data_IF_697336436059
#
_entry.id   IF_697336436059
#
_cell.length_a   1.000
_cell.length_b   1.000
_cell.length_c   1.000
_cell.angle_alpha   90.00
_cell.angle_beta   90.00
_cell.angle_gamma   90.00
#
_symmetry.space_group_name_H-M   'P 1'
#
loop_
_entity.id
_entity.type
_entity.pdbx_description
1 polymer ?
#
# COMPACT_ATOMS: atom_id res chain seq x y z
N UNK A 1 61.63 -28.69 -28.85
CA UNK A 1 60.83 -28.34 -27.35
C UNK A 1 60.43 -27.48 -27.82
N UNK A 2 58.67 -27.18 -27.78
CA UNK A 2 57.98 -26.24 -27.77
C UNK A 2 56.30 -26.80 -27.67
N UNK A 3 56.01 -27.16 -25.89
CA UNK A 3 54.99 -27.61 -25.46
C UNK A 3 53.60 -27.31 -25.22
N UNK A 4 52.46 -27.42 -26.39
CA UNK A 4 51.73 -26.35 -26.41
C UNK A 4 50.57 -26.77 -25.44
N UNK A 5 50.22 -25.69 -24.42
CA UNK A 5 49.24 -25.58 -23.59
C UNK A 5 47.67 -26.30 -24.11
N UNK A 6 46.71 -26.73 -23.53
CA UNK A 6 45.35 -26.99 -23.99
C UNK A 6 44.25 -25.68 -23.77
N UNK A 7 43.24 -25.37 -24.72
CA UNK A 7 42.50 -24.53 -24.53
C UNK A 7 41.29 -24.57 -23.43
N UNK A 8 41.10 -23.86 -22.82
CA UNK A 8 39.82 -24.21 -21.55
C UNK A 8 38.56 -23.83 -22.63
N UNK A 9 38.01 -24.58 -22.32
CA UNK A 9 36.05 -24.19 -23.01
C UNK A 9 35.21 -23.09 -22.32
N UNK A 10 35.14 -22.42 -23.55
CA UNK A 10 34.00 -21.10 -22.77
C UNK A 10 32.49 -21.53 -22.37
N UNK A 11 32.65 -21.63 -21.23
CA UNK A 11 30.82 -22.19 -21.04
C UNK A 11 29.70 -20.78 -21.81
N UNK A 12 28.72 -21.42 -22.50
CA UNK A 12 27.96 -20.16 -22.63
C UNK A 12 27.38 -19.84 -21.36
N UNK A 13 27.07 -18.20 -21.02
CA UNK A 13 26.44 -17.84 -20.62
C UNK A 13 24.64 -17.92 -21.30
N UNK A 14 23.95 -19.07 -20.04
CA UNK A 14 22.17 -19.01 -19.91
C UNK A 14 22.00 -17.92 -20.15
N UNK A 15 21.74 -17.17 -20.81
CA UNK A 15 20.22 -16.21 -20.88
C UNK A 15 18.92 -16.99 -21.63
N UNK A 16 18.56 -16.96 -20.19
CA UNK A 16 16.67 -17.47 -20.55
C UNK A 16 16.86 -17.78 -18.92
N UNK A 17 16.43 -17.30 -17.79
CA UNK A 17 15.19 -17.59 -16.88
C UNK A 17 14.06 -17.45 -17.55
N UNK A 18 13.56 -18.11 -17.74
CA UNK A 18 12.01 -17.84 -18.63
C UNK A 18 11.09 -17.48 -17.56
N UNK A 19 10.61 -16.33 -17.87
CA UNK A 19 9.94 -15.16 -17.15
C UNK A 19 8.41 -15.33 -17.06
N UNK A 20 8.27 -16.89 -16.75
CA UNK A 20 6.72 -17.38 -16.70
C UNK A 20 6.39 -18.33 -15.69
N UNK A 21 5.51 -17.34 -14.51
CA UNK A 21 5.14 -18.25 -13.37
C UNK A 21 5.65 -17.93 -11.95
N UNK A 22 5.95 -16.46 -11.72
CA UNK A 22 5.84 -15.62 -10.81
C UNK A 22 4.27 -15.31 -10.32
N UNK A 23 3.53 -16.46 -10.77
CA UNK A 23 2.47 -16.33 -10.00
C UNK A 23 2.38 -16.38 -8.33
N UNK A 24 2.96 -15.36 -7.65
CA UNK A 24 3.18 -15.62 -6.20
C UNK A 24 1.62 -14.67 -6.01
N UNK A 25 0.56 -15.84 -5.52
CA UNK A 25 -0.46 -15.30 -4.95
C UNK A 25 -0.31 -14.36 -4.11
N UNK A 26 -0.90 -13.05 -4.36
CA UNK A 26 -0.40 -11.52 -3.59
C UNK A 26 -1.39 -11.74 -1.94
N UNK A 27 -0.52 -12.39 -1.57
CA UNK A 27 -1.14 -12.54 0.38
C UNK A 27 -1.37 -11.56 0.86
N UNK A 28 -1.54 -10.34 0.32
CA UNK A 28 -1.81 -9.41 1.13
C UNK A 28 -2.89 -8.77 0.93
N UNK A 29 -2.91 -7.90 1.71
CA UNK A 29 -4.55 -6.75 1.96
C UNK A 29 -4.58 -5.77 0.52
N UNK A 30 -5.54 -5.73 -0.57
CA UNK A 30 -5.33 -4.64 -1.02
C UNK A 30 -6.02 -3.57 -0.64
N UNK A 31 -5.12 -1.80 -0.09
CA UNK A 31 -6.29 -0.96 0.12
C UNK A 31 -6.39 0.03 -0.98
N UNK A 32 -5.74 -0.33 -2.09
CA UNK A 32 -6.36 0.36 -3.90
C UNK A 32 -5.35 0.87 -3.72
N UNK A 33 -5.45 0.99 -5.09
CA UNK A 33 -4.27 2.11 -5.91
C UNK A 33 -4.26 3.53 -5.58
N UNK A 34 -3.22 4.75 -5.84
CA UNK A 34 -4.13 6.33 -6.09
C UNK A 34 -5.33 6.53 -7.11
N UNK A 35 -6.26 7.11 -6.51
CA UNK A 35 -6.77 7.64 -5.50
C UNK A 35 -6.88 7.21 -4.25
N UNK A 36 -7.14 6.03 -3.80
CA UNK A 36 -7.92 5.33 -3.17
C UNK A 36 -6.99 5.56 -1.61
N UNK A 37 -5.86 5.78 -1.63
CA UNK A 37 -5.09 5.92 -0.67
C UNK A 37 -5.38 7.30 0.18
N UNK A 38 -5.60 8.31 -1.14
CA UNK A 38 -6.42 9.80 -0.04
C UNK A 38 -7.46 9.71 0.28
N UNK A 39 -8.53 8.40 -0.24
CA UNK A 39 -9.86 8.75 0.21
C UNK A 39 -9.50 7.86 1.92
N UNK A 40 -8.62 6.87 2.10
CA UNK A 40 -8.29 6.29 3.07
C UNK A 40 -7.49 7.63 4.31
N UNK A 41 -6.55 8.36 3.68
CA UNK A 41 -6.07 9.29 4.88
C UNK A 41 -7.30 10.17 5.41
N UNK A 42 -8.03 10.94 4.00
CA UNK A 42 -9.34 11.86 4.63
C UNK A 42 -10.13 11.37 5.54
N UNK A 43 -10.26 9.89 5.72
CA UNK A 43 -11.23 9.59 6.12
C UNK A 43 -11.02 8.80 7.70
N UNK A 44 -10.08 8.37 7.85
CA UNK A 44 -9.15 8.49 9.16
C UNK A 44 -9.06 9.75 9.77
N UNK A 45 -8.50 10.95 8.99
CA UNK A 45 -8.19 12.60 9.28
C UNK A 45 -9.73 12.84 10.15
N UNK A 46 -10.61 12.46 9.72
CA UNK A 46 -11.93 12.61 9.89
C UNK A 46 -12.57 11.88 11.79
N UNK A 47 -11.79 10.56 11.41
CA UNK A 47 -11.91 9.76 12.94
C UNK A 47 -11.03 10.51 14.11
N UNK A 48 -9.43 10.03 13.36
CA UNK A 48 -7.97 10.08 14.33
C UNK A 48 -7.26 10.84 13.86
N UNK A 49 -6.74 11.83 14.16
CA UNK A 49 -5.59 12.55 13.43
C UNK A 49 -4.16 11.05 13.52
N UNK A 50 -4.45 10.59 15.03
CA UNK A 50 -3.08 9.43 15.08
C UNK A 50 -3.73 8.69 14.06
N UNK A 51 -4.45 7.59 14.03
CA UNK A 51 -4.39 6.84 13.14
C UNK A 51 -4.15 7.30 11.46
N UNK A 52 -4.31 8.07 11.21
CA UNK A 52 -4.52 8.97 9.95
C UNK A 52 -2.54 8.88 10.02
N UNK A 53 -1.78 9.48 11.23
CA UNK A 53 -0.41 9.67 10.83
C UNK A 53 0.15 8.26 11.01
N UNK A 54 -0.29 7.09 11.69
CA UNK A 54 0.24 5.97 11.63
C UNK A 54 -0.10 5.12 9.81
N UNK A 55 -0.88 5.51 9.46
CA UNK A 55 -1.55 5.01 8.03
C UNK A 55 -0.47 6.07 6.84
N UNK A 56 -0.22 7.04 7.25
CA UNK A 56 0.98 7.60 6.06
C UNK A 56 2.44 7.53 6.75
N UNK A 57 2.77 6.44 7.53
CA UNK A 57 3.92 5.65 7.56
C UNK A 57 3.79 4.47 7.47
N UNK A 58 2.63 3.66 7.21
CA UNK A 58 2.16 2.54 6.18
C UNK A 58 2.61 2.63 4.81
N UNK A 59 1.18 4.04 4.26
CA UNK A 59 1.19 3.74 2.90
C UNK A 59 1.62 5.04 1.92
N UNK A 60 2.17 6.10 2.55
CA UNK A 60 2.62 7.14 1.74
C UNK A 60 3.95 7.61 2.00
N UNK A 61 4.70 6.41 1.53
CA UNK A 61 6.19 6.89 1.93
C UNK A 61 7.17 7.58 2.80
N UNK A 62 6.17 7.62 4.11
CA UNK A 62 6.84 8.47 4.97
C UNK A 62 8.14 8.33 5.44
N UNK A 63 8.21 7.26 6.03
CA UNK A 63 9.23 6.59 6.88
C UNK A 63 10.09 5.70 6.02
N UNK A 64 11.63 6.13 6.35
CA UNK A 64 12.86 5.39 5.75
C UNK A 64 12.96 3.93 6.17
N UNK A 65 12.87 3.06 5.22
CA UNK A 65 13.33 1.49 6.03
C UNK A 65 14.26 0.87 6.30
N UNK A 66 14.23 0.09 7.10
CA UNK A 66 14.77 -0.19 8.15
C UNK A 66 16.26 -0.98 7.88
N UNK A 67 16.34 -1.27 6.19
CA UNK A 67 17.26 -1.74 5.93
C UNK A 67 17.88 -0.94 4.97
N UNK A 68 18.13 0.63 4.67
CA UNK A 68 18.48 1.70 4.81
C UNK A 68 18.21 2.07 3.14
N UNK A 69 17.27 1.46 2.57
CA UNK A 69 16.77 1.43 1.18
C UNK A 69 15.34 2.80 1.37
N UNK A 70 15.44 3.35 0.52
CA UNK A 70 14.27 4.62 -0.16
C UNK A 70 13.25 4.18 -0.42
N UNK A 71 11.74 4.27 -0.44
CA UNK A 71 10.76 3.96 -0.80
C UNK A 71 10.89 3.83 -2.39
N UNK A 72 10.44 2.49 -3.12
CA UNK A 72 10.44 2.77 -4.40
C UNK A 72 12.18 2.45 -4.73
N UNK A 73 13.20 2.33 -4.31
CA UNK A 73 14.54 1.21 -4.38
C UNK A 73 14.14 0.04 -4.93
N UNK A 74 15.01 -0.44 -6.31
CA UNK A 74 14.89 -1.44 -7.15
C UNK A 74 15.07 -2.98 -5.88
N UNK A 75 15.38 -2.73 -4.68
CA UNK A 75 15.00 -4.12 -3.90
C UNK A 75 13.61 -4.40 -2.84
N UNK A 76 12.47 -3.50 -3.36
CA UNK A 76 11.28 -3.82 -2.93
C UNK A 76 10.25 -3.09 -3.18
N UNK A 77 8.82 -3.83 -3.93
CA UNK A 77 7.56 -2.77 -4.36
C UNK A 77 7.28 -1.94 -2.70
N UNK A 78 7.80 -2.32 -1.12
CA UNK A 78 7.80 -1.98 -0.38
C UNK A 78 7.90 0.13 0.07
N UNK A 79 7.00 0.37 0.39
CA UNK A 79 6.17 1.86 0.38
C UNK A 79 6.51 2.19 2.13
N UNK A 80 6.32 1.53 3.17
CA UNK A 80 6.03 1.76 4.75
C UNK A 80 5.82 0.57 5.19
N UNK A 81 5.59 0.64 6.63
CA UNK A 81 5.75 -0.41 7.75
C UNK A 81 4.92 0.13 8.44
N UNK A 82 4.54 -0.53 9.75
CA UNK A 82 4.02 -0.07 11.29
C UNK A 82 4.65 -1.42 12.11
N UNK A 83 5.65 -0.84 13.30
CA UNK A 83 5.81 -2.07 13.69
C UNK A 83 4.79 -2.96 14.94
N UNK A 84 4.84 -4.16 15.40
CA UNK A 84 3.74 -4.69 16.31
C UNK A 84 2.56 -3.67 16.95
N UNK A 85 3.62 -2.77 17.52
CA UNK A 85 3.26 -1.87 18.71
C UNK A 85 2.60 -0.90 18.06
N UNK A 86 3.24 -0.41 16.93
CA UNK A 86 2.78 1.00 16.22
C UNK A 86 1.20 0.37 15.69
N UNK A 87 1.04 -0.76 15.35
CA UNK A 87 0.31 -1.64 14.20
C UNK A 87 -1.32 -2.16 15.91
N UNK A 88 -0.73 -1.95 16.83
CA UNK A 88 -1.31 -2.50 18.40
C UNK A 88 -2.27 -0.96 18.61
N UNK A 89 -1.67 -0.13 18.07
CA UNK A 89 -1.40 1.37 18.78
C UNK A 89 -2.84 2.03 17.32
N UNK A 90 -3.05 1.58 15.91
CA UNK A 90 -3.98 1.49 14.84
C UNK A 90 -4.76 1.01 15.07
N UNK A 91 -4.73 -0.17 15.97
CA UNK A 91 -6.31 -0.88 16.03
C UNK A 91 -6.75 -0.55 17.22
N UNK A 92 -6.35 0.16 18.33
CA UNK A 92 -6.59 0.54 19.29
C UNK A 92 -7.91 1.72 19.06
N UNK A 93 -6.88 2.66 17.97
CA UNK A 93 -7.98 4.31 17.43
C UNK A 93 -8.71 3.55 16.57
N UNK A 94 -8.93 2.65 15.82
CA UNK A 94 -10.05 2.40 15.25
C UNK A 94 -10.93 1.52 15.52
N UNK A 95 -10.97 1.02 17.23
CA UNK A 95 -11.94 0.32 17.69
C UNK A 95 -13.10 1.22 17.73
N UNK A 96 -14.20 0.09 17.40
CA UNK A 96 -15.69 0.83 16.58
C UNK A 96 -15.87 1.69 15.53
N UNK A 97 -14.80 1.38 15.37
CA UNK A 97 -14.82 2.55 13.52
C UNK A 97 -15.41 1.37 12.92
N UNK A 98 -16.59 1.97 12.07
CA UNK A 98 -17.32 1.08 10.91
C UNK A 98 -16.92 2.03 9.39
N UNK A 99 -16.63 0.72 8.70
CA UNK A 99 -16.38 1.50 7.40
C UNK A 99 -17.46 2.06 6.48
N UNK A 100 -17.25 2.86 5.67
CA UNK A 100 -18.60 2.27 4.46
C UNK A 100 -18.82 1.75 4.09
N UNK A 101 -20.26 1.18 3.67
CA UNK A 101 -20.45 0.33 2.73
C UNK A 101 -20.27 0.07 1.30
N UNK A 102 -19.44 -0.64 1.07
CA UNK A 102 -18.67 -0.82 -0.46
C UNK A 102 -19.54 0.11 -1.56
N UNK A 103 -20.87 -0.34 -1.66
CA UNK A 103 -21.67 0.32 -2.80
C UNK A 103 -22.00 1.74 -2.46
N UNK A 104 -22.07 2.35 -1.34
CA UNK A 104 -22.41 3.37 -0.87
C UNK A 104 -20.98 4.65 -1.22
N UNK A 105 -19.88 3.40 -0.95
CA UNK A 105 -18.84 4.82 -1.74
C UNK A 105 -18.17 4.59 -3.10
N UNK A 106 -18.68 3.58 -3.67
CA UNK A 106 -18.59 3.37 -4.84
C UNK A 106 -19.40 4.78 -5.69
N UNK A 107 -21.03 5.02 -5.19
CA UNK A 107 -22.08 5.68 -5.75
C UNK A 107 -21.38 7.00 -5.18
N UNK A 108 -20.94 7.36 -4.06
CA UNK A 108 -20.07 8.88 -4.09
C UNK A 108 -19.16 9.27 -4.70
N UNK A 109 -18.22 7.78 -4.99
CA UNK A 109 -17.03 8.30 -5.99
C UNK A 109 -17.47 8.77 -7.17
N UNK A 110 -18.65 8.04 -8.12
CA UNK A 110 -19.26 8.24 -9.15
C UNK A 110 -19.55 9.55 -8.97
N UNK A 111 -20.23 10.38 -8.37
CA UNK A 111 -20.90 11.61 -7.96
C UNK A 111 -19.49 12.26 -7.81
N UNK A 112 -19.07 12.39 -6.91
CA UNK A 112 -17.55 12.69 -7.25
C UNK A 112 -16.99 13.55 -8.78
N UNK A 113 -16.91 12.63 -9.33
CA UNK A 113 -16.36 12.84 -10.60
C UNK A 113 -17.48 13.60 -11.54
N UNK A 114 -18.37 13.44 -11.87
CA UNK A 114 -19.38 13.92 -12.02
C UNK A 114 -19.49 15.58 -12.15
N UNK A 115 -19.41 15.54 -10.45
CA UNK A 115 -19.10 17.30 -10.10
C UNK A 115 -18.14 17.96 -10.71
N UNK A 116 -17.06 17.22 -10.68
CA UNK A 116 -15.74 17.95 -11.05
C UNK A 116 -15.55 17.93 -12.43
N UNK A 117 -16.14 17.68 -13.06
CA UNK A 117 -16.45 17.90 -14.46
C UNK A 117 -17.58 19.11 -15.10
N UNK A 118 -18.43 19.38 -13.88
CA UNK A 118 -19.53 20.52 -14.23
C UNK A 118 -19.40 22.02 -13.48
N UNK A 119 -18.75 22.06 -12.99
CA UNK A 119 -18.27 23.16 -11.70
C UNK A 119 -17.32 24.20 -11.61
N UNK A 120 -17.65 25.20 -11.59
CA UNK A 120 -16.33 26.42 -11.28
C UNK A 120 -16.02 26.06 -9.66
N UNK A 121 -14.48 26.88 -9.59
CA UNK A 121 -13.71 27.14 -8.68
C UNK A 121 -14.14 27.22 -7.36
N UNK A 122 -15.43 27.62 -6.76
CA UNK A 122 -15.49 28.33 -5.94
C UNK A 122 -16.32 27.04 -4.80
N UNK A 123 -16.57 25.71 -4.78
CA UNK A 123 -17.01 24.84 -4.64
C UNK A 123 -16.78 23.52 -4.36
N UNK A 124 -15.32 23.37 -4.88
CA UNK A 124 -14.78 21.78 -5.29
C UNK A 124 -14.47 21.25 -4.19
N UNK A 125 -15.17 20.44 -4.04
CA UNK A 125 -14.94 19.09 -2.80
C UNK A 125 -13.44 18.53 -3.40
N UNK A 126 -12.64 18.12 -1.85
CA UNK A 126 -11.59 17.72 -2.36
C UNK A 126 -11.62 16.11 -2.19
N UNK A 127 -10.48 15.32 -2.85
CA UNK A 127 -10.40 14.13 -3.04
C UNK A 127 -10.32 13.22 -2.39
N UNK A 128 -9.63 13.97 -0.98
CA UNK A 128 -9.72 12.97 0.46
C UNK A 128 -11.11 13.16 1.20
N UNK A 129 -11.96 13.91 0.72
CA UNK A 129 -13.07 14.16 1.29
C UNK A 129 -14.03 12.69 1.45
N UNK A 130 -13.82 12.24 -0.10
CA UNK A 130 -14.84 10.74 -0.72
C UNK A 130 -14.39 10.05 -0.07
N UNK A 131 -15.64 8.78 0.46
CA UNK A 131 -15.83 7.36 1.00
C UNK A 131 -14.65 6.32 0.63
N UNK A 132 -13.31 6.07 1.41
CA UNK A 132 -12.85 4.69 1.14
C UNK A 132 -13.73 4.00 0.83
N UNK A 133 -13.63 2.96 -0.54
CA UNK A 133 -14.27 1.41 -1.09
C UNK A 133 -12.87 0.61 -0.21
N UNK A 134 -12.03 0.80 0.44
CA UNK A 134 -10.97 -0.44 0.57
C UNK A 134 -11.07 0.00 2.08
N UNK A 135 -11.88 0.92 2.49
CA UNK A 135 -11.54 1.07 4.35
C UNK A 135 -12.14 -0.31 4.72
N UNK A 136 -12.97 -1.21 4.61
CA UNK A 136 -13.06 -2.20 5.45
C UNK A 136 -12.00 -3.14 5.84
N UNK A 137 -11.60 -3.67 4.43
CA UNK A 137 -10.40 -4.85 3.96
C UNK A 137 -9.16 -3.78 4.98
N UNK A 138 -8.73 -2.63 5.16
CA UNK A 138 -7.97 -2.10 6.00
C UNK A 138 -7.89 -2.04 7.18
N UNK A 139 -9.22 -1.53 7.48
CA UNK A 139 -9.98 -2.05 9.30
C UNK A 139 -9.63 -3.80 9.22
N UNK A 140 -9.77 -5.02 8.22
CA UNK A 140 -9.44 -5.96 8.87
C UNK A 140 -8.41 -6.50 9.09
N UNK A 141 -7.16 -6.15 8.09
CA UNK A 141 -6.10 -6.10 8.25
C UNK A 141 -5.29 -5.65 9.67
N UNK A 142 -6.09 -4.44 9.50
CA UNK A 142 -5.01 -3.26 11.05
C UNK A 142 -5.56 -5.24 12.37
N UNK A 143 -6.52 -5.00 12.45
CA UNK A 143 -7.55 -6.01 13.79
C UNK A 143 -6.59 -7.46 13.44
N UNK A 144 -6.48 -8.02 11.93
CA UNK A 144 -5.83 -9.29 12.16
C UNK A 144 -4.52 -9.16 12.77
N UNK A 145 -3.96 -8.17 12.22
CA UNK A 145 -2.57 -7.93 12.36
C UNK A 145 -2.05 -7.87 14.40
N UNK A 146 -2.90 -6.69 14.38
CA UNK A 146 -3.10 -6.25 16.13
C UNK A 146 -3.23 -7.82 17.05
N UNK A 147 -4.00 -8.48 16.72
CA UNK A 147 -4.24 -9.87 17.77
C UNK A 147 -2.94 -10.65 16.92
N UNK A 148 -2.89 -10.67 16.45
CA UNK A 148 -1.53 -11.96 16.23
C UNK A 148 -0.04 -11.32 16.87
N UNK A 149 -0.10 -9.25 17.28
CA UNK A 149 1.11 -8.88 17.38
C UNK A 149 1.90 -9.03 16.50
N UNK A 150 2.16 -8.68 15.24
CA UNK A 150 2.26 -8.80 13.86
C UNK A 150 2.42 -7.13 13.54
N UNK A 151 3.75 -7.02 12.83
CA UNK A 151 3.68 -5.38 11.88
C UNK A 151 2.63 -5.51 10.83
N UNK A 152 2.82 -4.29 10.28
CA UNK A 152 1.73 -3.99 8.97
C UNK A 152 3.40 -4.09 7.65
N UNK A 153 3.34 -4.45 6.34
CA UNK A 153 4.17 -3.67 5.69
C UNK A 153 3.68 -3.56 4.27
N UNK A 154 3.30 -2.34 3.55
CA UNK A 154 2.95 -1.70 2.54
C UNK A 154 3.77 -1.54 1.39
N UNK A 155 3.32 -2.08 -0.05
CA UNK A 155 3.93 -2.06 -0.91
C UNK A 155 2.75 -1.60 -2.39
N UNK A 156 3.58 -1.27 -3.12
CA UNK A 156 3.02 -0.56 -4.83
C UNK A 156 3.05 -2.15 -5.44
N UNK A 157 1.93 -2.28 -5.92
CA UNK A 157 1.22 -3.68 -6.82
C UNK A 157 1.13 -2.95 -8.11
#
# INVERSE_FOLDING_TARGET
>A
MQTQAPAEPILPFTDALSDDDLDATNTGVVIGRQPATLHIRGWLASHSVRAMALFELLACGRRVMPFGYLPGDPYGSYIGYLTPTETSSLASRLEGLQAPEMHEAEAEHQAFLRHQSLESEHSKRMIDEVAPIHAGAFLDAVRIAAQQRLGLICSIG
#
